data_IF_259798309466
#
_entry.id   IF_259798309466
#
_cell.length_a   1.000
_cell.length_b   1.000
_cell.length_c   1.000
_cell.angle_alpha   90.00
_cell.angle_beta   90.00
_cell.angle_gamma   90.00
#
_symmetry.space_group_name_H-M   'P 1'
#
loop_
_entity.id
_entity.type
_entity.pdbx_description
1 polymer ?
#
# COMPACT_ATOMS: atom_id res chain seq x y z
N UNK A 1 -35.18 23.36 15.04
CA UNK A 1 -34.15 22.21 14.37
C UNK A 1 -32.81 22.41 13.45
N UNK A 2 -32.00 22.07 14.36
CA UNK A 2 -30.01 22.76 13.90
C UNK A 2 -29.82 21.26 13.56
N UNK A 3 -28.57 21.94 13.85
CA UNK A 3 -27.09 21.00 13.50
C UNK A 3 -26.59 21.42 15.04
N UNK A 4 -26.61 20.22 15.94
CA UNK A 4 -25.83 20.43 17.32
C UNK A 4 -24.99 20.28 17.39
N UNK A 5 -24.05 19.56 16.31
CA UNK A 5 -22.27 19.54 16.03
C UNK A 5 -22.51 19.30 15.13
N UNK A 6 -20.74 20.07 14.91
CA UNK A 6 -20.21 19.99 13.34
C UNK A 6 -18.78 20.03 13.77
N UNK A 7 -17.66 18.97 13.20
CA UNK A 7 -16.70 18.82 13.36
C UNK A 7 -16.15 18.56 12.31
N UNK A 8 -15.22 19.42 11.61
CA UNK A 8 -14.05 18.73 10.59
C UNK A 8 -12.73 18.65 10.61
N UNK A 9 -12.36 17.85 10.27
CA UNK A 9 -11.06 17.17 10.75
C UNK A 9 -10.15 17.12 8.83
N UNK A 10 -9.17 17.76 9.06
CA UNK A 10 -8.13 17.47 8.14
C UNK A 10 -6.74 16.78 8.56
N UNK A 11 -5.73 15.73 7.93
CA UNK A 11 -4.33 15.63 8.58
C UNK A 11 -3.74 15.12 7.04
N UNK A 12 -2.60 15.53 6.45
CA UNK A 12 -1.39 15.20 5.86
C UNK A 12 -0.37 14.44 6.58
N UNK A 13 -0.17 13.65 5.67
CA UNK A 13 1.55 12.87 6.45
C UNK A 13 2.25 12.59 5.28
N UNK A 14 3.79 12.49 5.65
CA UNK A 14 4.49 12.36 4.61
C UNK A 14 5.47 11.07 5.74
N UNK A 15 5.65 9.81 4.78
CA UNK A 15 6.30 9.10 6.06
C UNK A 15 7.38 8.22 4.82
N UNK A 16 8.93 8.15 5.37
CA UNK A 16 9.70 7.29 4.70
C UNK A 16 10.03 6.36 4.90
N UNK A 17 10.10 4.76 4.12
CA UNK A 17 10.13 3.81 4.60
C UNK A 17 11.68 3.36 4.46
N UNK A 18 12.53 2.93 5.03
CA UNK A 18 14.10 2.79 4.74
C UNK A 18 13.83 1.14 4.36
N UNK A 19 15.05 0.99 2.99
CA UNK A 19 15.14 -0.73 2.46
C UNK A 19 15.65 -1.52 3.41
N UNK A 20 15.38 -3.03 3.51
CA UNK A 20 15.98 -3.64 4.89
C UNK A 20 17.41 -3.26 4.74
N UNK A 21 18.27 -3.76 5.48
CA UNK A 21 19.64 -3.93 6.03
C UNK A 21 20.12 -5.35 4.88
N UNK A 22 21.18 -5.00 4.16
CA UNK A 22 21.99 -5.60 3.66
C UNK A 22 21.76 -5.96 2.28
N UNK A 23 20.70 -5.74 1.90
CA UNK A 23 20.44 -5.93 0.60
C UNK A 23 21.22 -5.58 -1.05
N UNK A 24 22.20 -4.73 -0.54
CA UNK A 24 22.89 -3.68 -1.83
C UNK A 24 24.34 -5.02 -1.47
N UNK A 25 24.72 -5.40 -0.25
CA UNK A 25 25.11 -6.46 -0.14
C UNK A 25 25.51 -7.58 -0.99
N UNK A 26 26.40 -8.47 -1.44
CA UNK A 26 26.84 -9.20 -1.95
C UNK A 26 26.50 -10.28 -0.79
N UNK A 27 26.08 -11.34 -0.71
CA UNK A 27 26.04 -12.37 0.42
C UNK A 27 26.64 -13.98 -0.64
N UNK A 28 27.82 -14.15 -0.50
CA UNK A 28 28.45 -15.44 -0.91
C UNK A 28 28.90 -16.39 0.19
N UNK A 29 27.78 -17.10 1.05
CA UNK A 29 28.08 -18.30 2.13
C UNK A 29 28.84 -18.99 1.50
N UNK A 30 30.09 -19.49 2.18
CA UNK A 30 30.95 -20.50 2.12
C UNK A 30 29.86 -21.81 2.67
N UNK A 31 29.85 -22.58 1.77
CA UNK A 31 28.99 -23.78 2.01
C UNK A 31 30.56 -25.24 2.86
N UNK A 32 30.03 -25.81 3.08
CA UNK A 32 31.02 -27.42 3.86
C UNK A 32 31.57 -27.78 2.58
N UNK A 33 33.05 -27.74 2.13
CA UNK A 33 33.17 -28.37 1.65
C UNK A 33 33.84 -26.99 -0.02
N UNK A 34 34.01 -25.94 0.31
CA UNK A 34 34.71 -24.71 -0.05
C UNK A 34 34.05 -24.69 -1.35
N UNK A 35 32.77 -24.74 -1.23
CA UNK A 35 31.87 -24.39 -2.46
C UNK A 35 31.45 -23.07 -1.94
N UNK A 36 31.87 -21.74 -3.11
CA UNK A 36 31.08 -20.99 -3.03
C UNK A 36 29.33 -20.84 -3.66
N UNK A 37 28.39 -20.84 -2.90
CA UNK A 37 27.22 -20.73 -3.59
C UNK A 37 26.58 -18.78 -4.14
N UNK A 38 26.21 -19.23 -5.31
CA UNK A 38 25.64 -17.52 -5.55
C UNK A 38 24.51 -17.07 -4.64
N UNK A 39 24.65 -16.09 -4.51
CA UNK A 39 23.38 -15.84 -3.56
C UNK A 39 22.16 -15.86 -4.72
N UNK A 40 20.80 -16.15 -4.29
CA UNK A 40 19.67 -16.07 -4.83
C UNK A 40 18.92 -14.53 -5.62
N UNK A 41 20.03 -13.73 -4.81
CA UNK A 41 19.52 -12.69 -5.33
C UNK A 41 20.43 -11.55 -5.83
N UNK A 42 20.19 -10.70 -6.79
CA UNK A 42 21.26 -9.44 -6.99
C UNK A 42 21.37 -8.70 -6.04
N UNK A 43 22.31 -7.96 -5.70
CA UNK A 43 22.27 -7.03 -5.20
C UNK A 43 21.60 -5.48 -5.73
N UNK A 44 20.80 -4.83 -5.12
CA UNK A 44 20.24 -3.51 -5.40
C UNK A 44 21.11 -2.29 -5.50
N UNK A 45 20.93 -1.95 -6.66
CA UNK A 45 21.59 -0.91 -6.96
C UNK A 45 20.93 0.48 -7.27
N UNK A 46 21.32 1.29 -6.65
CA UNK A 46 20.65 3.12 -6.89
C UNK A 46 18.99 3.19 -6.18
N UNK A 47 18.94 2.34 -4.97
CA UNK A 47 18.35 2.58 -4.25
C UNK A 47 17.53 3.90 -3.33
N UNK A 48 16.19 3.72 -3.38
CA UNK A 48 15.76 4.90 -3.02
C UNK A 48 14.66 4.87 -1.97
N UNK A 49 14.56 5.38 -0.83
CA UNK A 49 13.60 4.99 0.16
C UNK A 49 12.02 5.07 -0.55
N UNK A 50 11.20 4.23 0.31
CA UNK A 50 9.62 4.20 -0.53
C UNK A 50 9.34 5.73 0.64
N UNK A 51 9.05 6.21 -0.33
CA UNK A 51 7.79 7.24 0.03
C UNK A 51 6.11 6.78 0.44
N UNK A 52 5.25 6.95 1.34
CA UNK A 52 3.94 7.44 1.33
C UNK A 52 3.50 8.58 1.82
N UNK A 53 2.16 9.14 1.00
CA UNK A 53 1.88 10.31 1.12
C UNK A 53 0.25 10.03 1.59
N UNK A 54 0.01 10.69 2.54
CA UNK A 54 -1.47 10.41 2.87
C UNK A 54 -2.02 11.41 3.15
N UNK A 55 -3.40 11.99 2.74
CA UNK A 55 -4.25 12.99 2.60
C UNK A 55 -5.93 12.16 3.63
N UNK A 56 -6.19 12.76 4.37
CA UNK A 56 -6.98 12.41 4.72
C UNK A 56 -8.40 13.82 5.17
N UNK A 57 -9.55 13.46 5.40
CA UNK A 57 -10.32 14.51 5.32
C UNK A 57 -11.83 14.05 6.12
N UNK A 58 -12.52 14.17 7.42
CA UNK A 58 -13.81 13.88 8.27
C UNK A 58 -14.41 15.33 8.64
N UNK A 59 -15.53 14.21 8.46
CA UNK A 59 -16.68 15.26 8.95
C UNK A 59 -17.42 14.68 10.22
N UNK A 60 -17.74 14.58 11.49
CA UNK A 60 -18.83 14.69 12.35
C UNK A 60 -19.11 15.71 12.49
N UNK A 61 -20.38 15.49 12.26
CA UNK A 61 -21.62 16.09 13.23
C UNK A 61 -23.04 15.37 13.74
N UNK A 62 -23.48 15.88 14.56
CA UNK A 62 -25.25 15.59 15.24
C UNK A 62 -26.11 16.37 14.91
N UNK A 63 -26.95 16.18 14.78
CA UNK A 63 -28.24 16.77 14.36
C UNK A 63 -29.27 16.50 15.54
N UNK A 64 -30.26 17.31 15.60
CA UNK A 64 -31.97 16.91 16.44
C UNK A 64 -30.98 16.68 17.56
N UNK A 65 -31.08 17.58 18.35
CA UNK A 65 -30.64 17.51 19.60
C UNK A 65 -29.67 15.95 19.94
N UNK A 66 -28.58 15.92 19.20
CA UNK A 66 -27.63 14.48 19.56
C UNK A 66 -28.72 13.31 18.92
N UNK A 67 -30.08 13.24 18.82
CA UNK A 67 -30.55 12.11 17.97
C UNK A 67 -30.30 11.11 16.83
N UNK A 68 -29.85 12.61 15.71
CA UNK A 68 -28.60 11.70 14.89
C UNK A 68 -27.46 11.76 14.55
N UNK A 69 -26.16 11.30 14.41
CA UNK A 69 -25.06 11.34 14.81
C UNK A 69 -24.32 10.73 13.19
N UNK A 70 -23.49 11.47 12.19
CA UNK A 70 -22.85 10.80 11.14
C UNK A 70 -21.25 11.28 11.23
N UNK A 71 -20.41 10.38 11.33
CA UNK A 71 -18.97 10.32 10.98
C UNK A 71 -18.79 9.73 9.54
N UNK A 72 -17.99 10.87 8.46
CA UNK A 72 -17.94 10.39 7.46
C UNK A 72 -15.85 10.69 7.24
N UNK A 73 -15.33 9.89 6.96
CA UNK A 73 -13.94 10.25 6.69
C UNK A 73 -13.33 9.83 5.44
N UNK A 74 -13.04 10.70 4.17
CA UNK A 74 -12.54 10.09 2.96
C UNK A 74 -10.77 10.27 3.08
N UNK A 75 -9.94 8.58 3.12
CA UNK A 75 -8.70 8.87 2.88
C UNK A 75 -8.28 8.55 1.12
N UNK A 76 -6.61 8.90 0.88
CA UNK A 76 -6.14 8.80 -0.56
C UNK A 76 -4.59 8.61 0.02
N UNK A 77 -3.95 7.63 0.17
CA UNK A 77 -2.72 7.16 0.41
C UNK A 77 -1.96 6.73 -0.82
N UNK A 78 -0.74 7.40 -1.54
CA UNK A 78 -0.33 7.46 -2.30
C UNK A 78 1.34 6.51 -1.64
N UNK A 79 1.99 5.79 -2.16
CA UNK A 79 3.19 5.02 -2.09
C UNK A 79 3.99 5.21 -3.21
N UNK A 80 5.05 5.61 -3.51
CA UNK A 80 5.95 5.80 -4.51
C UNK A 80 7.29 4.90 -3.74
N UNK A 81 8.18 4.59 -5.11
CA UNK A 81 8.86 3.78 -4.78
C UNK A 81 9.52 2.15 -4.05
N UNK A 82 8.43 2.04 -4.21
CA UNK A 82 8.08 0.82 -3.50
C UNK A 82 9.19 -0.30 -4.04
N UNK A 83 9.45 -1.36 -3.00
CA UNK A 83 10.62 -2.23 -3.47
C UNK A 83 10.08 -3.26 -3.42
N UNK A 84 10.29 -3.95 -5.09
CA UNK A 84 9.64 -5.09 -4.98
C UNK A 84 10.63 -6.15 -5.91
N UNK A 85 10.89 -7.22 -5.22
CA UNK A 85 11.11 -8.36 -6.34
C UNK A 85 11.22 -8.97 -7.21
N UNK A 86 11.95 -9.24 -8.25
CA UNK A 86 11.28 -9.78 -9.16
C UNK A 86 12.41 -11.18 -9.93
N UNK A 87 11.70 -11.68 -10.75
CA UNK A 87 12.76 -13.37 -11.15
C UNK A 87 13.75 -12.29 -12.09
N UNK A 88 15.10 -12.68 -11.71
CA UNK A 88 15.78 -12.28 -12.59
C UNK A 88 16.80 -13.15 -14.44
N UNK A 89 16.78 -12.84 -15.01
CA UNK A 89 17.01 -13.29 -16.62
C UNK A 89 18.17 -14.43 -15.87
N UNK A 90 18.08 -15.31 -16.36
CA UNK A 90 18.88 -17.01 -15.85
C UNK A 90 20.47 -16.06 -16.65
N UNK A 91 20.77 -15.59 -17.57
CA UNK A 91 21.92 -14.97 -17.99
C UNK A 91 22.40 -13.88 -16.89
N UNK A 92 21.80 -13.64 -16.05
CA UNK A 92 22.54 -12.68 -14.66
C UNK A 92 23.19 -13.16 -13.66
N UNK A 93 22.96 -14.40 -13.41
CA UNK A 93 23.48 -15.75 -12.49
C UNK A 93 22.61 -15.64 -11.41
N UNK A 94 21.62 -14.58 -11.17
CA UNK A 94 20.63 -14.37 -9.86
C UNK A 94 19.30 -14.87 -10.13
N UNK A 95 18.92 -15.45 -9.28
CA UNK A 95 17.80 -15.95 -9.39
C UNK A 95 16.25 -14.82 -9.31
N UNK A 96 16.65 -13.75 -8.31
CA UNK A 96 16.16 -12.80 -7.99
C UNK A 96 16.92 -11.53 -8.22
N UNK A 97 16.13 -10.11 -8.56
CA UNK A 97 16.66 -8.88 -8.16
C UNK A 97 15.50 -7.82 -7.62
N UNK A 98 16.11 -7.01 -6.85
CA UNK A 98 15.06 -5.76 -6.60
C UNK A 98 15.45 -4.49 -7.24
N UNK A 99 14.10 -4.35 -7.60
CA UNK A 99 13.72 -2.78 -8.03
C UNK A 99 13.00 -2.18 -7.22
N UNK A 100 13.33 -0.33 -6.57
CA UNK A 100 12.41 0.35 -6.33
C UNK A 100 11.15 0.83 -7.67
N UNK A 101 10.45 0.28 -7.77
CA UNK A 101 9.38 0.72 -8.57
C UNK A 101 8.08 0.83 -7.80
N UNK A 102 7.32 1.21 -8.29
CA UNK A 102 5.84 1.24 -8.53
C UNK A 102 5.39 2.48 -7.42
N UNK A 103 4.27 2.55 -8.27
CA UNK A 103 2.93 3.69 -7.17
C UNK A 103 1.91 2.81 -7.08
N UNK A 104 1.42 3.14 -5.88
CA UNK A 104 0.24 2.22 -5.49
C UNK A 104 -0.44 3.85 -5.12
N UNK A 105 -1.55 3.60 -5.22
CA UNK A 105 -2.62 4.38 -4.92
C UNK A 105 -3.95 3.20 -4.15
N UNK A 106 -3.85 4.07 -2.91
CA UNK A 106 -5.25 3.56 -2.02
C UNK A 106 -6.15 4.41 -1.79
N UNK A 107 -7.19 4.61 -1.69
CA UNK A 107 -8.28 5.52 -1.22
C UNK A 107 -9.29 4.72 -0.81
N UNK A 108 -9.99 5.52 -0.16
CA UNK A 108 -11.69 5.23 0.92
C UNK A 108 -12.47 6.00 1.10
N UNK A 109 -13.56 5.65 1.67
CA UNK A 109 -14.48 6.33 1.95
C UNK A 109 -14.78 5.31 3.69
N UNK A 110 -14.96 5.82 4.67
CA UNK A 110 -15.88 5.46 5.36
C UNK A 110 -16.69 6.18 6.10
N UNK A 111 -17.95 5.38 6.21
CA UNK A 111 -19.42 6.47 6.75
C UNK A 111 -19.73 5.69 8.41
N UNK A 112 -20.47 6.04 9.06
CA UNK A 112 -21.26 5.77 10.06
C UNK A 112 -22.29 6.85 10.13
N UNK A 113 -23.51 6.16 9.74
CA UNK A 113 -24.54 7.13 10.43
C UNK A 113 -25.37 5.92 11.80
N UNK A 114 -25.42 7.00 12.78
CA UNK A 114 -26.34 6.55 13.87
C UNK A 114 -27.38 7.32 15.04
N UNK A 115 -28.25 6.70 14.97
CA UNK A 115 -29.87 7.37 15.14
C UNK A 115 -30.06 6.73 17.06
N UNK A 116 -30.34 7.78 17.54
CA UNK A 116 -30.70 6.84 18.50
C UNK A 116 -32.05 8.36 19.41
N UNK A 117 -33.01 7.27 20.43
CA UNK A 117 -33.71 8.17 20.83
C UNK A 117 -34.43 7.13 21.84
N UNK A 118 -35.39 8.20 22.79
CA UNK A 118 -35.83 7.67 24.24
C UNK A 118 -37.24 8.38 24.21
N UNK A 119 -38.09 6.90 24.47
CA UNK A 119 -39.11 7.57 24.78
C UNK A 119 -39.97 6.86 25.94
N UNK A 120 -40.34 7.84 26.98
CA UNK A 120 -40.21 7.54 28.26
C UNK A 120 -39.24 6.13 28.92
N UNK A 121 -39.64 4.83 28.95
CA UNK A 121 -38.96 3.62 29.52
C UNK A 121 -38.39 2.69 27.85
N UNK A 122 -38.69 3.07 27.20
CA UNK A 122 -38.23 2.52 25.96
C UNK A 122 -36.90 3.61 25.48
N UNK A 123 -35.90 2.73 24.84
CA UNK A 123 -34.74 3.63 24.38
C UNK A 123 -34.52 2.44 23.43
N UNK A 124 -34.10 3.14 22.17
CA UNK A 124 -33.58 2.61 20.54
C UNK A 124 -32.53 3.19 20.42
N UNK A 125 -31.45 2.61 20.15
CA UNK A 125 -30.25 3.07 19.35
C UNK A 125 -30.01 2.26 18.42
N UNK A 126 -29.49 2.27 16.96
CA UNK A 126 -29.09 1.87 15.39
C UNK A 126 -28.08 2.89 15.19
N UNK A 127 -26.97 1.56 14.58
CA UNK A 127 -26.38 2.73 13.32
C UNK A 127 -26.01 1.48 12.57
N UNK A 128 -25.39 2.20 11.54
CA UNK A 128 -25.64 1.77 10.08
C UNK A 128 -23.69 2.44 9.58
N UNK A 129 -22.99 1.28 9.05
CA UNK A 129 -21.36 2.03 9.25
C UNK A 129 -21.48 1.24 7.65
N UNK A 130 -20.65 1.96 6.66
CA UNK A 130 -20.40 1.98 5.42
C UNK A 130 -19.04 1.66 4.95
N UNK A 131 -18.10 0.90 4.43
CA UNK A 131 -17.02 1.09 4.02
C UNK A 131 -16.73 0.60 3.24
N UNK A 132 -15.88 1.57 2.16
CA UNK A 132 -15.27 1.53 0.72
C UNK A 132 -13.90 1.79 0.35
N UNK A 133 -13.15 0.72 0.29
CA UNK A 133 -11.68 1.15 0.07
C UNK A 133 -11.39 0.29 -1.43
N UNK A 134 -10.28 1.23 -1.90
CA UNK A 134 -10.25 0.46 -3.44
C UNK A 134 -8.62 1.05 -3.41
N UNK A 135 -7.92 -0.09 -3.90
CA UNK A 135 -6.33 -0.30 -3.83
C UNK A 135 -5.95 -0.26 -5.39
N UNK A 136 -4.89 0.61 -6.04
CA UNK A 136 -4.85 0.21 -7.39
C UNK A 136 -3.37 0.66 -7.77
N UNK A 137 -3.13 -0.68 -8.69
CA UNK A 137 -1.49 -0.10 -9.06
C UNK A 137 -1.29 1.07 -9.74
N UNK A 138 -1.10 2.02 -10.00
CA UNK A 138 -0.88 3.17 -10.92
C UNK A 138 0.44 2.55 -11.84
N UNK A 139 1.20 2.26 -11.23
CA UNK A 139 2.89 2.31 -12.35
C UNK A 139 3.59 1.09 -11.76
N UNK A 140 4.23 0.04 -12.46
CA UNK A 140 4.77 -0.73 -11.59
C UNK A 140 6.14 -0.42 -12.06
N UNK A 141 6.46 -0.07 -13.12
CA UNK A 141 8.11 0.14 -13.02
C UNK A 141 7.90 1.90 -13.66
N UNK A 142 9.03 2.24 -13.33
CA UNK A 142 9.14 3.91 -14.09
C UNK A 142 9.66 3.76 -15.61
N UNK A 143 8.99 4.29 -16.37
CA UNK A 143 9.72 4.60 -18.04
C UNK A 143 10.87 4.75 -17.73
N UNK A 144 11.65 3.78 -18.66
CA UNK A 144 13.37 4.06 -18.71
C UNK A 144 13.80 3.52 -17.87
N UNK A 145 13.32 2.98 -16.82
CA UNK A 145 13.90 1.58 -15.47
C UNK A 145 14.70 0.74 -16.76
N UNK A 146 15.87 0.63 -15.86
CA UNK A 146 17.10 -0.06 -16.76
C UNK A 146 17.40 -1.11 -15.33
N UNK A 147 17.46 -2.75 -16.00
CA UNK A 147 18.03 -3.58 -14.97
C UNK A 147 19.44 -3.21 -15.03
N UNK A 148 20.46 -4.13 -13.79
CA UNK A 148 21.87 -4.37 -13.66
C UNK A 148 22.42 -4.36 -14.69
N UNK A 149 22.22 -5.13 -15.97
CA UNK A 149 22.64 -5.20 -17.45
C UNK A 149 22.45 -4.24 -18.32
N UNK A 150 21.96 -3.03 -18.20
CA UNK A 150 21.54 -1.81 -18.88
C UNK A 150 20.22 -2.39 -19.94
N UNK A 151 19.61 -3.07 -19.49
CA UNK A 151 18.50 -3.66 -20.77
C UNK A 151 17.20 -2.48 -19.95
N UNK A 152 16.84 -1.97 -20.93
CA UNK A 152 15.09 -1.85 -20.17
C UNK A 152 13.98 -2.41 -19.97
N UNK A 153 13.77 -2.65 -18.69
CA UNK A 153 13.02 -3.27 -17.58
C UNK A 153 11.15 -2.66 -18.15
N UNK A 154 10.85 -3.63 -18.64
CA UNK A 154 9.20 -3.46 -18.72
C UNK A 154 8.62 -4.66 -18.39
N UNK A 155 7.94 -4.37 -17.01
CA UNK A 155 6.86 -5.31 -16.60
C UNK A 155 5.55 -4.66 -16.53
N UNK A 156 4.90 -5.01 -17.25
CA UNK A 156 2.99 -5.26 -17.04
C UNK A 156 2.39 -6.16 -15.85
N UNK A 157 3.73 -6.90 -15.38
CA UNK A 157 2.90 -7.66 -14.37
C UNK A 157 4.00 -8.02 -13.60
N UNK A 158 3.87 -8.26 -12.14
CA UNK A 158 4.85 -8.60 -11.10
C UNK A 158 4.57 -9.69 -10.71
N UNK A 159 4.90 -11.00 -10.88
CA UNK A 159 4.73 -12.38 -10.13
C UNK A 159 5.10 -11.85 -8.23
N UNK A 160 4.48 -12.09 -7.15
CA UNK A 160 4.60 -11.86 -6.35
C UNK A 160 4.61 -13.65 -5.05
N UNK A 161 5.59 -13.86 -4.93
CA UNK A 161 5.44 -15.36 -4.53
C UNK A 161 5.81 -14.77 -2.81
N UNK A 162 4.25 -15.22 -1.98
CA UNK A 162 4.71 -15.34 -0.83
C UNK A 162 3.90 -16.48 -0.41
N UNK A 163 4.43 -17.22 0.29
CA UNK A 163 4.36 -18.50 1.17
C UNK A 163 3.43 -19.65 0.39
N UNK A 164 3.89 -19.94 -0.96
CA UNK A 164 3.11 -20.49 -1.95
C UNK A 164 2.12 -20.24 -2.67
N UNK A 165 1.27 -18.77 -2.25
CA UNK A 165 0.59 -18.08 -3.07
C UNK A 165 1.72 -17.33 -3.97
N UNK A 166 0.95 -17.36 -5.70
CA UNK A 166 1.32 -16.37 -6.37
C UNK A 166 0.51 -15.34 -6.59
N UNK A 167 0.62 -14.21 -6.44
CA UNK A 167 0.03 -12.67 -6.67
C UNK A 167 0.06 -12.49 -7.92
N UNK A 168 -0.34 -12.53 -8.75
CA UNK A 168 -0.29 -11.35 -10.40
C UNK A 168 -0.71 -10.11 -9.83
N UNK A 169 0.59 -9.00 -9.51
CA UNK A 169 0.10 -7.26 -9.64
C UNK A 169 0.34 -7.12 -11.21
N UNK A 170 -0.84 -6.42 -11.51
CA UNK A 170 -0.89 -5.35 -12.71
C UNK A 170 -1.05 -4.25 -12.74
N UNK A 171 -0.54 -3.58 -13.54
CA UNK A 171 -0.59 -2.10 -14.01
C UNK A 171 -1.91 -1.82 -14.25
N UNK A 172 -3.21 -1.05 -13.10
CA UNK A 172 -4.19 -0.41 -13.63
C UNK A 172 -5.32 -1.96 -12.83
N UNK A 173 -4.48 -2.57 -12.36
CA UNK A 173 -5.43 -3.67 -11.59
C UNK A 173 -5.60 -3.32 -9.80
N UNK A 174 -6.52 -4.28 -9.38
CA UNK A 174 -6.62 -3.91 -7.80
C UNK A 174 -5.70 -4.29 -7.34
N UNK A 175 -4.86 -4.11 -6.27
CA UNK A 175 -4.02 -4.13 -5.15
C UNK A 175 -5.12 -4.63 -4.81
N UNK A 176 -4.67 -6.47 -4.45
CA UNK A 176 -5.44 -7.55 -3.10
C UNK A 176 -6.77 -7.67 -3.79
N UNK A 177 -7.07 -8.18 -4.72
CA UNK A 177 -8.09 -8.87 -5.62
C UNK A 177 -7.22 -10.07 -4.81
N UNK A 178 -7.90 -11.06 -4.46
CA UNK A 178 -8.16 -13.06 -3.95
C UNK A 178 -9.15 -13.30 -5.10
#
# INVERSE_FOLDING_TARGET
>A
AGISFLKVRASYAEVGNAPQRFITGVNTPLQTGGIVSSDSYAPAVNLTPERTKSFEVGLNAKFLGNKIWTDVTYYNTNTYNQLFSYDAPPSTGYKRAYINAGKVNNWGIEAVVGYKNKWRDFSWSTNVNFSMNRNEVKELVPEGTRDVAGNLVTVDEVNMDSGGYRMKVKKGGLGGGF
#
